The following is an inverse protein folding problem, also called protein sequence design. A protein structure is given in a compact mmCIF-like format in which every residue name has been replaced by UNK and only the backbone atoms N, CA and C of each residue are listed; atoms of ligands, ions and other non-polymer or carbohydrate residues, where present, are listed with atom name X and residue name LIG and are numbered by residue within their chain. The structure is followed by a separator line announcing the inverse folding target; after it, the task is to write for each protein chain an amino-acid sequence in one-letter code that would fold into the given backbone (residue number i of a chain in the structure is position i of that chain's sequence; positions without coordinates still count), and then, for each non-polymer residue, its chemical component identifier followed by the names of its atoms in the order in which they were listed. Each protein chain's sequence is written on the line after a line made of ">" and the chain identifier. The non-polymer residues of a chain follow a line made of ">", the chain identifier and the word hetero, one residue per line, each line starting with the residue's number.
data_IF_754595213389
#
_entry.id   IF_754595213389
#
_cell.length_a   1.000
_cell.length_b   1.000
_cell.length_c   1.000
_cell.angle_alpha   90.00
_cell.angle_beta   90.00
_cell.angle_gamma   90.00
#
_symmetry.space_group_name_H-M   'P 1'
#
loop_
_entity.id
_entity.type
_entity.pdbx_description
1 polymer ?
#
# COMPACT_ATOMS: atom_id res chain seq x y z
N UNK A 1 -10.07 -16.71 -6.50
CA UNK A 1 -11.63 -16.84 -5.86
C UNK A 1 -12.45 -15.63 -6.47
N UNK A 2 -13.48 -16.22 -6.38
CA UNK A 2 -14.64 -15.52 -6.73
C UNK A 2 -15.52 -14.53 -5.54
N UNK A 3 -15.29 -14.61 -4.57
CA UNK A 3 -15.90 -14.53 -2.93
C UNK A 3 -14.94 -13.11 -2.52
N UNK A 4 -15.77 -11.94 -2.10
CA UNK A 4 -15.71 -10.98 -1.69
C UNK A 4 -14.68 -11.00 -0.39
N UNK A 5 -15.42 -12.00 0.58
CA UNK A 5 -14.86 -12.31 1.80
C UNK A 5 -13.57 -13.27 1.73
N UNK A 6 -13.11 -14.05 0.93
CA UNK A 6 -11.78 -14.59 0.59
C UNK A 6 -10.45 -13.59 0.40
N UNK A 7 -11.24 -12.63 -0.55
CA UNK A 7 -10.89 -11.69 -0.89
C UNK A 7 -9.89 -10.86 0.36
N UNK A 8 -10.70 -10.65 1.26
CA UNK A 8 -10.50 -10.18 2.72
C UNK A 8 -9.99 -10.57 3.57
N UNK A 9 -9.63 -11.77 3.23
CA UNK A 9 -9.02 -12.74 4.57
C UNK A 9 -7.80 -12.95 4.14
N UNK A 10 -7.51 -13.19 2.60
CA UNK A 10 -6.05 -13.09 1.95
C UNK A 10 -5.21 -11.64 2.09
N UNK A 11 -5.96 -10.58 2.10
CA UNK A 11 -5.40 -9.38 1.88
C UNK A 11 -5.09 -8.93 3.64
N UNK A 12 -6.11 -9.82 4.55
CA UNK A 12 -5.67 -9.47 6.42
C UNK A 12 -4.30 -10.56 6.56
N UNK A 13 -4.29 -11.82 5.64
CA UNK A 13 -3.01 -12.91 6.08
C UNK A 13 -1.73 -12.15 5.41
N UNK A 14 -1.54 -11.35 4.22
CA UNK A 14 -0.47 -10.74 3.58
C UNK A 14 -0.17 -9.34 4.44
N UNK A 15 -1.36 -8.58 5.11
CA UNK A 15 -1.08 -7.83 5.68
C UNK A 15 -0.43 -7.83 7.56
N UNK A 16 -0.92 -9.33 7.89
CA UNK A 16 0.21 -9.57 8.67
C UNK A 16 1.44 -9.98 8.60
N UNK A 17 1.94 -10.90 7.59
CA UNK A 17 2.75 -11.21 6.83
C UNK A 17 3.60 -9.93 7.15
N UNK A 18 3.50 -8.72 6.52
CA UNK A 18 4.03 -7.19 6.12
C UNK A 18 4.13 -7.28 7.58
N UNK A 19 3.63 -6.90 8.31
CA UNK A 19 3.67 -6.58 9.76
C UNK A 19 4.95 -7.06 10.43
N UNK A 20 4.68 -8.66 10.70
CA UNK A 20 5.40 -9.44 11.09
C UNK A 20 7.39 -9.32 10.40
N UNK A 21 6.88 -8.95 9.06
CA UNK A 21 8.10 -8.32 9.09
C UNK A 21 8.98 -7.07 8.98
N UNK A 22 7.90 -5.87 8.59
CA UNK A 22 8.42 -4.80 9.43
C UNK A 22 8.70 -4.79 10.75
N UNK A 23 8.20 -5.55 11.87
CA UNK A 23 8.49 -5.77 13.43
C UNK A 23 9.75 -6.51 13.36
N UNK A 24 10.19 -7.57 13.11
CA UNK A 24 11.26 -8.37 12.54
C UNK A 24 12.51 -7.52 12.07
N UNK A 25 12.15 -6.70 11.15
CA UNK A 25 13.48 -5.52 10.07
C UNK A 25 13.35 -4.73 11.49
N UNK A 26 12.61 -3.76 12.25
CA UNK A 26 12.94 -3.06 13.10
C UNK A 26 14.08 -3.34 14.40
N UNK A 27 13.20 -4.66 14.78
CA UNK A 27 14.19 -5.38 16.20
C UNK A 27 15.60 -5.83 15.02
N UNK A 28 15.97 -5.86 14.50
CA UNK A 28 17.24 -5.82 14.00
C UNK A 28 17.92 -4.56 13.48
N UNK A 29 17.56 -3.53 13.09
CA UNK A 29 17.71 -2.27 13.21
C UNK A 29 18.05 -1.79 14.14
N UNK A 30 17.44 -1.82 15.45
CA UNK A 30 17.17 -1.37 16.85
C UNK A 30 18.45 -1.81 17.37
N UNK A 31 18.56 -3.07 17.50
CA UNK A 31 19.86 -4.12 17.69
C UNK A 31 21.19 -3.26 17.28
N UNK A 32 21.47 -3.06 15.52
CA UNK A 32 22.44 -2.76 15.22
C UNK A 32 22.89 -1.14 15.65
N UNK A 33 21.66 -0.09 16.05
CA UNK A 33 21.58 0.82 16.97
C UNK A 33 22.66 1.11 17.97
N UNK A 34 21.89 0.38 18.54
CA UNK A 34 22.26 -0.67 20.51
C UNK A 34 23.91 -0.96 20.10
N UNK A 35 24.35 -1.86 18.98
CA UNK A 35 25.71 -2.10 19.04
C UNK A 35 26.39 -0.91 18.37
N UNK A 36 26.29 -0.15 17.83
CA UNK A 36 27.26 1.26 17.10
C UNK A 36 27.24 0.52 16.03
N UNK A 37 26.75 -0.04 15.45
CA UNK A 37 26.90 -0.38 14.16
C UNK A 37 26.52 1.15 12.82
N UNK A 38 25.51 1.77 13.75
CA UNK A 38 24.87 2.97 13.13
C UNK A 38 25.48 4.04 14.06
N UNK A 39 26.70 4.96 13.75
CA UNK A 39 27.16 5.94 15.01
C UNK A 39 26.52 7.43 14.36
N UNK A 40 26.57 7.34 12.56
CA UNK A 40 25.60 8.87 12.62
C UNK A 40 24.06 8.55 13.18
N UNK A 41 23.32 7.65 12.78
CA UNK A 41 22.14 7.53 13.31
C UNK A 41 22.06 7.50 14.96
N UNK A 42 22.59 6.82 15.50
CA UNK A 42 22.67 6.91 17.16
C UNK A 42 23.32 8.10 17.73
N UNK A 43 23.45 9.14 16.96
CA UNK A 43 24.27 10.49 17.14
C UNK A 43 23.09 11.80 17.21
N UNK A 44 22.35 11.90 16.07
CA UNK A 44 21.37 12.74 15.33
C UNK A 44 20.00 11.96 15.93
N UNK A 45 19.67 10.73 15.61
CA UNK A 45 17.99 10.06 15.48
C UNK A 45 17.64 9.36 16.65
N UNK A 46 19.06 9.41 17.66
CA UNK A 46 18.92 8.34 18.78
C UNK A 46 18.10 7.25 18.75
N UNK A 47 16.52 7.23 18.32
CA UNK A 47 15.23 6.19 18.25
C UNK A 47 14.59 6.34 17.42
N UNK A 48 14.27 4.89 16.72
CA UNK A 48 13.46 4.66 15.66
C UNK A 48 11.75 5.14 15.91
N UNK A 49 11.21 5.66 16.94
CA UNK A 49 10.21 5.11 17.88
C UNK A 49 9.14 6.19 16.51
N UNK A 50 9.62 6.85 16.25
CA UNK A 50 9.15 8.21 15.34
C UNK A 50 8.71 7.88 13.63
N UNK A 51 9.57 6.74 13.20
CA UNK A 51 9.47 5.55 11.94
C UNK A 51 8.66 5.67 11.47
N UNK A 52 7.53 5.50 10.82
CA UNK A 52 6.64 4.50 10.46
C UNK A 52 7.40 3.60 9.19
N UNK A 53 6.19 2.55 9.58
CA UNK A 53 6.24 1.71 9.13
C UNK A 53 5.46 1.30 7.92
N UNK A 54 5.67 1.33 6.63
CA UNK A 54 4.55 1.59 5.43
C UNK A 54 4.09 0.19 5.21
N UNK A 55 3.43 -0.16 4.91
CA UNK A 55 2.48 -1.06 3.66
C UNK A 55 1.67 -0.31 2.87
N UNK A 56 2.59 -0.68 1.29
CA UNK A 56 2.04 -0.42 -0.04
C UNK A 56 0.82 -1.10 -0.60
N UNK A 57 0.28 -0.27 -1.35
CA UNK A 57 -0.63 -1.36 -2.59
C UNK A 57 -0.35 -0.73 -3.52
N UNK A 58 -0.60 -1.74 -4.48
CA UNK A 58 -0.75 -1.80 -6.03
C UNK A 58 -1.61 -3.26 -6.37
N UNK A 59 -2.01 -2.60 -7.47
CA UNK A 59 -2.49 -3.25 -8.72
C UNK A 59 -4.04 -3.56 -8.39
N UNK A 60 -4.59 -2.62 -7.73
CA UNK A 60 -6.14 -2.45 -7.82
C UNK A 60 -7.44 -2.57 -8.66
N UNK A 61 -6.59 -2.12 -9.91
CA UNK A 61 -7.45 -2.35 -10.66
C UNK A 61 -7.42 -3.61 -11.59
N UNK A 62 -6.44 -4.40 -11.47
CA UNK A 62 -6.54 -5.63 -12.05
C UNK A 62 -7.11 -6.61 -10.82
N UNK A 63 -7.16 -6.24 -9.56
CA UNK A 63 -7.56 -6.76 -9.14
C UNK A 63 -9.52 -6.90 -9.01
N UNK A 64 -9.57 -5.21 -9.25
CA UNK A 64 -10.94 -5.69 -9.83
C UNK A 64 -11.24 -6.49 -11.07
N UNK A 65 -10.56 -6.09 -11.71
CA UNK A 65 -11.02 -6.68 -13.08
C UNK A 65 -11.06 -8.28 -12.98
N UNK A 66 -10.05 -9.08 -12.07
CA UNK A 66 -10.26 -10.14 -11.32
C UNK A 66 -11.20 -10.99 -10.92
N UNK A 67 -11.40 -10.37 -10.38
CA UNK A 67 -13.00 -10.07 -8.96
C UNK A 67 -14.39 -10.30 -9.52
N UNK A 68 -14.44 -8.80 -10.22
CA UNK A 68 -15.45 -8.19 -10.77
C UNK A 68 -15.64 -8.40 -12.13
N UNK A 69 -15.01 -8.45 -13.39
CA UNK A 69 -14.72 -8.41 -14.02
C UNK A 69 -15.32 -7.20 -14.97
N UNK A 70 -14.84 -6.15 -14.02
CA UNK A 70 -15.23 -4.81 -14.59
C UNK A 70 -13.71 -4.16 -13.48
N UNK A 71 -13.95 -3.03 -14.50
CA UNK A 71 -12.28 -2.33 -13.93
C UNK A 71 -12.59 -1.06 -12.83
N UNK A 72 -11.40 -0.48 -12.56
CA UNK A 72 -11.50 0.26 -11.17
C UNK A 72 -12.50 1.83 -11.66
N UNK A 73 -12.98 1.93 -12.12
CA UNK A 73 -13.65 2.95 -12.87
C UNK A 73 -15.63 2.99 -12.48
N UNK A 74 -15.34 1.66 -13.35
CA UNK A 74 -17.08 0.88 -12.49
C UNK A 74 -17.38 1.34 -11.21
N UNK A 75 -18.50 1.44 -10.68
CA UNK A 75 -19.29 1.90 -9.60
C UNK A 75 -18.89 0.52 -8.55
N UNK A 76 -18.95 -0.60 -9.14
CA UNK A 76 -18.77 -2.00 -8.29
C UNK A 76 -17.14 -1.62 -8.14
N UNK A 77 -16.33 -1.51 -9.10
CA UNK A 77 -14.93 -1.20 -8.43
C UNK A 77 -14.44 -0.18 -7.94
N UNK A 78 -15.23 1.04 -8.07
CA UNK A 78 -14.99 2.07 -7.07
C UNK A 78 -15.19 1.56 -5.46
N UNK A 79 -16.24 0.82 -5.67
CA UNK A 79 -17.06 0.70 -4.09
C UNK A 79 -16.15 -0.76 -3.34
N UNK A 80 -16.08 -1.71 -4.37
CA UNK A 80 -14.36 -2.58 -4.01
C UNK A 80 -13.29 -2.01 -3.48
N UNK A 81 -12.70 -1.09 -4.32
CA UNK A 81 -11.53 0.25 -3.80
C UNK A 81 -11.74 0.27 -2.57
N UNK A 82 -13.24 1.06 -2.67
CA UNK A 82 -13.29 2.17 -0.67
C UNK A 82 -13.19 0.83 0.32
N UNK A 83 -13.79 -0.25 0.27
CA UNK A 83 -14.36 -1.13 0.87
C UNK A 83 -13.21 -1.50 1.51
N UNK A 84 -11.62 -2.05 0.41
CA UNK A 84 -9.98 -2.43 0.47
C UNK A 84 -9.64 -1.46 1.33
N UNK A 85 -9.48 -0.42 0.89
CA UNK A 85 -8.89 1.05 1.53
C UNK A 85 -9.17 0.90 3.63
N UNK A 86 -10.47 1.14 3.26
CA UNK A 86 -10.92 0.86 4.78
C UNK A 86 -10.68 -0.69 5.59
N UNK A 87 -10.58 -1.65 4.98
CA UNK A 87 -10.43 -2.82 5.38
C UNK A 87 -9.17 -2.58 5.95
N UNK A 88 -8.25 -2.20 4.98
CA UNK A 88 -6.77 -1.67 5.35
C UNK A 88 -6.34 -1.10 6.30
N UNK A 89 -7.09 0.06 6.85
CA UNK A 89 -6.94 1.17 7.11
C UNK A 89 -6.98 0.63 8.70
N UNK A 90 -8.35 -0.38 9.04
CA UNK A 90 -8.77 -0.59 10.10
C UNK A 90 -7.97 -1.60 10.45
N UNK A 91 -7.38 -2.62 9.98
CA UNK A 91 -6.18 -3.27 10.21
C UNK A 91 -4.67 -2.15 10.19
N UNK A 92 -4.38 -1.46 9.95
CA UNK A 92 -3.39 -0.72 10.26
C UNK A 92 -3.45 -0.40 11.49
N UNK A 93 -4.74 0.03 12.15
CA UNK A 93 -4.81 1.02 13.47
C UNK A 93 -4.84 -0.02 14.39
N UNK A 94 -5.15 -1.29 13.98
CA UNK A 94 -5.12 -2.95 14.94
C UNK A 94 -3.72 -2.94 15.28
N UNK A 95 -2.95 -2.67 14.19
CA UNK A 95 -1.46 -3.44 14.42
C UNK A 95 -0.69 -2.12 15.03
N UNK A 96 -1.08 -0.67 14.80
CA UNK A 96 -0.70 0.19 16.01
C UNK A 96 -0.77 -0.07 17.48
N UNK A 97 -1.97 -0.14 17.59
CA UNK A 97 -2.47 -0.38 18.96
C UNK A 97 -1.46 -1.89 19.43
N UNK A 98 -1.43 -2.90 18.88
CA UNK A 98 -0.62 -4.41 19.49
C UNK A 98 0.79 -4.25 19.38
N UNK A 99 1.50 -3.01 18.89
CA UNK A 99 3.06 -3.43 18.63
C UNK A 99 3.29 -1.93 19.00
N UNK A 100 2.75 -0.76 19.00
CA UNK A 100 2.83 0.54 19.55
C UNK A 100 4.00 1.39 18.61
N UNK A 101 3.89 0.77 17.49
CA UNK A 101 4.71 1.30 16.08
C UNK A 101 3.91 2.17 15.50
N UNK A 102 4.42 2.99 14.91
CA UNK A 102 3.70 3.54 14.45
C UNK A 102 3.11 3.34 12.64
N UNK A 103 2.59 3.26 11.43
CA UNK A 103 1.95 2.07 10.56
C UNK A 103 1.29 3.68 9.80
N UNK A 104 1.66 3.38 8.23
CA UNK A 104 1.19 4.14 7.43
C UNK A 104 0.36 3.13 5.88
N UNK A 105 -0.38 3.76 5.56
CA UNK A 105 -0.46 3.00 3.95
C UNK A 105 0.01 4.00 2.84
N UNK A 106 0.42 3.64 1.93
CA UNK A 106 1.13 4.63 0.69
C UNK A 106 1.27 3.87 -0.52
N UNK A 107 1.03 4.69 -1.26
CA UNK A 107 0.40 4.54 -2.73
C UNK A 107 1.96 4.38 -3.65
N UNK A 108 2.54 3.55 -2.91
CA UNK A 108 4.37 3.14 -3.67
C UNK A 108 4.31 3.22 -4.83
N UNK A 109 5.15 4.25 -5.88
CA UNK A 109 5.23 3.99 -6.93
C UNK A 109 6.28 2.47 -7.04
N UNK A 110 5.71 1.44 -7.73
CA UNK A 110 5.79 0.27 -7.99
C UNK A 110 6.27 -0.06 -9.32
N UNK A 111 6.97 1.01 -9.66
CA UNK A 111 7.62 0.96 -11.21
C UNK A 111 7.92 -0.44 -11.47
N UNK A 112 9.00 -1.31 -11.42
CA UNK A 112 10.44 -2.56 -10.97
C UNK A 112 9.28 -3.59 -10.29
N UNK A 113 8.49 -3.15 -8.94
CA UNK A 113 7.96 -4.36 -8.35
C UNK A 113 6.82 -4.94 -9.12
N UNK A 114 5.62 -4.01 -9.71
CA UNK A 114 4.36 -3.95 -10.57
C UNK A 114 4.87 -5.11 -11.07
N UNK A 115 5.87 -4.42 -12.19
CA UNK A 115 6.47 -5.77 -13.01
C UNK A 115 6.73 -7.06 -12.98
N UNK A 116 7.45 -6.86 -12.29
CA UNK A 116 7.77 -8.17 -11.18
C UNK A 116 6.58 -8.80 -10.96
N UNK A 117 5.94 -8.56 -10.01
CA UNK A 117 4.83 -9.34 -9.65
C UNK A 117 3.25 -9.70 -10.91
N UNK A 118 3.54 -8.46 -11.73
CA UNK A 118 2.41 -9.05 -13.02
C UNK A 118 3.40 -10.76 -13.42
N UNK A 119 4.65 -10.11 -13.66
CA UNK A 119 5.36 -11.95 -14.30
C UNK A 119 5.33 -12.39 -13.96
N UNK A 120 5.11 -12.76 -12.57
CA UNK A 120 5.49 -13.95 -11.57
C UNK A 120 3.67 -14.29 -11.66
N UNK A 121 2.62 -13.70 -11.53
CA UNK A 121 1.13 -13.91 -11.46
C UNK A 121 0.97 -14.56 -12.43
N UNK A 122 1.34 -14.13 -13.81
CA UNK A 122 1.37 -14.73 -15.11
C UNK A 122 1.72 -16.17 -15.22
N UNK A 123 2.90 -16.51 -14.74
CA UNK A 123 3.74 -17.63 -14.41
C UNK A 123 3.00 -18.11 -13.77
N UNK A 124 2.16 -17.90 -12.97
CA UNK A 124 1.21 -19.29 -11.97
C UNK A 124 0.29 -19.44 -12.65
N UNK A 125 -0.01 -18.33 -12.97
CA UNK A 125 -1.98 -18.17 -13.55
C UNK A 125 -2.06 -17.65 -14.50
N UNK A 126 -1.83 -18.27 -15.70
CA UNK A 126 -1.72 -17.77 -17.18
C UNK A 126 -2.88 -17.02 -17.90
N UNK A 127 -4.11 -17.30 -17.09
CA UNK A 127 -5.37 -16.95 -17.29
C UNK A 127 -5.67 -15.55 -16.55
N UNK A 128 -4.87 -14.79 -15.60
CA UNK A 128 -4.94 -13.97 -15.00
C UNK A 128 -4.50 -12.22 -15.48
N UNK A 129 -5.95 -11.51 -15.01
CA UNK A 129 -5.60 -10.81 -15.47
C UNK A 129 -4.61 -9.03 -15.11
N UNK A 130 -3.94 -8.95 -16.08
CA UNK A 130 -2.81 -7.94 -15.93
C UNK A 130 -2.92 -7.10 -17.10
N UNK A 131 -2.64 -5.58 -16.31
CA UNK A 131 -2.39 -4.47 -17.38
C UNK A 131 -1.02 -4.69 -18.49
N UNK A 132 -1.21 -3.67 -19.45
CA UNK A 132 0.32 -3.85 -20.38
C UNK A 132 -0.02 -5.28 -21.77
N UNK A 133 1.04 -5.43 -22.50
CA UNK A 133 1.29 -6.22 -23.17
C UNK A 133 1.38 -7.75 -22.45
N UNK A 134 1.30 -9.00 -23.76
CA UNK A 134 1.99 -10.37 -22.90
C UNK A 134 3.06 -10.32 -22.58
N UNK A 135 3.96 -9.82 -23.20
CA UNK A 135 5.60 -9.44 -23.26
C UNK A 135 5.68 -8.50 -21.78
N UNK A 136 5.15 -7.71 -22.09
CA UNK A 136 5.44 -6.43 -20.84
C UNK A 136 4.15 -6.45 -20.25
N UNK A 137 3.93 -7.47 -18.99
CA UNK A 137 2.77 -7.04 -18.00
C UNK A 137 3.57 -5.93 -16.88
N UNK A 138 2.22 -5.65 -16.54
CA UNK A 138 2.44 -4.74 -15.21
C UNK A 138 1.19 -4.62 -14.32
N UNK A 139 1.54 -3.90 -13.15
CA UNK A 139 -0.20 -3.99 -12.06
C UNK A 139 0.10 -2.45 -12.09
N UNK A 140 -1.29 -2.19 -12.08
CA UNK A 140 -1.53 -0.61 -11.92
C UNK A 140 -1.29 0.59 -10.76
N UNK A 141 -0.51 1.27 -10.96
CA UNK A 141 0.27 1.97 -9.71
C UNK A 141 -0.77 2.32 -8.85
N UNK A 142 -1.13 1.82 -7.60
CA UNK A 142 -1.82 1.98 -6.20
C UNK A 142 -3.14 1.85 -7.04
N UNK A 143 -4.16 2.94 -6.96
CA UNK A 143 -5.65 3.34 -7.22
C UNK A 143 -5.60 3.91 -8.46
N UNK A 144 -4.48 4.29 -9.05
CA UNK A 144 -4.31 4.95 -10.26
C UNK A 144 -4.84 4.35 -11.68
N UNK A 145 -5.62 4.82 -12.69
CA UNK A 145 -6.31 4.63 -14.10
C UNK A 145 -5.04 4.12 -14.59
N UNK A 146 -5.02 3.03 -15.38
CA UNK A 146 -4.20 2.51 -16.15
C UNK A 146 -3.54 3.47 -17.02
N UNK A 147 -2.50 3.41 -17.11
CA UNK A 147 -1.40 4.28 -18.44
C UNK A 147 -2.15 4.18 -19.30
N UNK A 148 -2.50 5.37 -20.01
CA UNK A 148 -3.18 4.94 -21.62
C UNK A 148 -4.66 5.24 -21.35
N UNK A 149 -5.44 5.73 -20.83
CA UNK A 149 -6.54 5.83 -20.44
C UNK A 149 -7.07 7.26 -20.88
N UNK A 150 -6.36 8.16 -21.24
CA UNK A 150 -6.17 9.71 -22.13
C UNK A 150 -5.08 10.31 -22.26
N UNK A 151 -5.08 10.67 -23.50
CA UNK A 151 -4.23 11.75 -24.31
C UNK A 151 -4.38 13.20 -24.05
N UNK A 152 -5.10 13.35 -22.74
CA UNK A 152 -5.57 14.69 -22.55
C UNK A 152 -4.72 15.26 -20.77
N UNK A 153 -3.77 15.63 -21.36
CA UNK A 153 -2.70 16.27 -20.40
C UNK A 153 -3.50 17.23 -18.79
N UNK A 154 -4.23 17.79 -19.95
CA UNK A 154 -5.55 19.16 -19.07
C UNK A 154 -6.49 18.39 -17.95
N UNK A 155 -6.81 17.06 -18.72
CA UNK A 155 -7.96 16.38 -18.03
C UNK A 155 -7.40 15.83 -16.84
N UNK A 156 -6.23 15.09 -17.20
CA UNK A 156 -5.40 14.56 -15.82
C UNK A 156 -5.02 15.58 -14.49
N UNK A 157 -4.80 16.45 -15.01
CA UNK A 157 -4.59 17.80 -14.02
C UNK A 157 -5.92 18.47 -13.05
N UNK A 158 -6.78 18.42 -14.22
CA UNK A 158 -8.02 18.73 -13.50
C UNK A 158 -9.05 17.67 -12.57
N UNK A 159 -8.43 16.91 -12.71
CA UNK A 159 -9.24 15.57 -12.07
C UNK A 159 -8.26 14.81 -11.05
N UNK A 160 -7.70 15.65 -9.99
CA UNK A 160 -7.06 15.40 -8.62
C UNK A 160 -8.60 14.90 -8.10
N UNK A 161 -9.66 14.99 -8.28
CA UNK A 161 -11.22 15.19 -7.26
C UNK A 161 -11.98 14.50 -7.42
N UNK A 162 -11.73 13.39 -8.23
CA UNK A 162 -12.98 12.50 -8.65
C UNK A 162 -12.28 11.07 -8.45
N UNK A 163 -11.07 11.11 -7.45
CA UNK A 163 -10.86 9.96 -6.43
C UNK A 163 -10.21 9.73 -5.63
N UNK A 164 -10.84 10.48 -3.74
CA UNK A 164 -10.07 10.62 -2.93
C UNK A 164 -9.62 9.54 -2.07
N UNK A 165 -8.01 8.75 -2.93
CA UNK A 165 -7.28 8.01 -2.49
C UNK A 165 -6.55 8.20 -2.55
N UNK A 166 -5.88 10.06 -2.73
CA UNK A 166 -4.35 11.12 -1.64
C UNK A 166 -3.81 9.88 -0.82
N UNK A 167 -3.48 8.93 -0.98
CA UNK A 167 -2.93 8.21 0.17
C UNK A 167 -1.72 9.02 0.98
N UNK A 168 -1.78 10.29 1.75
CA UNK A 168 -0.98 11.17 2.38
C UNK A 168 -1.71 11.47 3.31
N UNK A 169 -2.16 10.67 4.41
CA UNK A 169 -2.78 10.64 6.08
C UNK A 169 -1.31 10.70 7.06
N UNK A 170 -1.12 12.22 7.34
CA UNK A 170 -0.42 12.40 8.54
C UNK A 170 -1.30 12.49 8.95
N UNK A 171 -1.83 11.75 11.18
CA UNK A 171 -2.57 12.01 11.70
C UNK A 171 -2.19 13.32 12.57
N UNK A 172 -2.78 14.19 12.24
CA UNK A 172 -2.29 15.90 12.91
C UNK A 172 -2.82 15.34 14.60
N UNK A 173 -3.04 13.98 15.42
CA UNK A 173 -3.55 14.54 16.34
C UNK A 173 -2.14 13.77 17.71
N UNK A 174 -0.71 14.03 17.32
CA UNK A 174 0.32 13.74 18.22
C UNK A 174 1.27 14.55 18.49
N UNK A 175 0.63 15.80 18.37
CA UNK A 175 1.47 17.16 18.57
C UNK A 175 0.84 17.96 19.52
N UNK A 176 -0.19 17.69 20.19
CA UNK A 176 -0.56 18.45 21.43
C UNK A 176 -0.54 18.03 23.19
N UNK A 177 0.92 17.56 23.19
CA UNK A 177 1.25 17.83 24.48
C UNK A 177 2.40 18.43 24.78
N UNK A 178 3.17 18.90 24.01
CA UNK A 178 4.42 20.02 24.33
C UNK A 178 4.22 20.99 24.33
N UNK A 179 3.91 22.05 25.95
CA UNK A 179 4.20 23.18 25.56
C UNK A 179 3.20 24.49 26.31
N UNK A 180 3.16 24.09 27.38
CA UNK A 180 2.96 25.52 28.07
C UNK A 180 2.01 25.01 29.63
N UNK A 181 3.23 25.51 30.99
CA UNK A 181 2.38 25.28 32.06
C UNK A 181 3.58 24.49 32.79
#
# INVERSE_FOLDING_TARGET
>A
SKDKDEFFEKIKHYMTLAKTSLETKRRVVENNLKNGLMPYTKRYLGTFKNHFSTIGLCGMNEACMNLLKKDITSPEGKQLTIDTLKFMREKVREFQQETGSLYNLEATPAESTAYRFAKLDKKMYPDIYTSGTPEMPYLTNSTQLPVGYTDDVVLALEHPERCPAAVHWRDHNSTRSWGRG
#
